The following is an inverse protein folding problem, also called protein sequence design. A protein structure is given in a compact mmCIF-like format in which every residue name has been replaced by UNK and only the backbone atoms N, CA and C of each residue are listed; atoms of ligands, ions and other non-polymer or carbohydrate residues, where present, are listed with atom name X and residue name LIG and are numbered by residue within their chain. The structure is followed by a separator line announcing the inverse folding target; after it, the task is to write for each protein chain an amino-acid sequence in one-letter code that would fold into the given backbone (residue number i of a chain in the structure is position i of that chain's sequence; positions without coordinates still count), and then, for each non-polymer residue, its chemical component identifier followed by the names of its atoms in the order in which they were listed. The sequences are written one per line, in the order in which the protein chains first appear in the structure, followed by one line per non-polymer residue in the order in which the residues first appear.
data_IF_956935767703
#
_entry.id   IF_956935767703
#
_cell.length_a   1.000
_cell.length_b   1.000
_cell.length_c   1.000
_cell.angle_alpha   90.00
_cell.angle_beta   90.00
_cell.angle_gamma   90.00
#
_symmetry.space_group_name_H-M   'P 1'
#
loop_
_entity.id
_entity.type
_entity.pdbx_description
1 polymer ?
#
# COMPACT_ATOMS: atom_id res chain seq x y z
N UNK A 1 3.77 29.31 12.81
CA UNK A 1 2.07 29.97 13.19
C UNK A 1 1.09 28.39 13.95
N UNK A 2 1.35 28.10 14.70
CA UNK A 2 0.30 26.64 15.07
C UNK A 2 -0.98 27.19 16.01
N UNK A 3 -1.88 27.03 14.96
CA UNK A 3 -3.26 27.12 15.37
C UNK A 3 -3.53 26.54 16.55
N UNK A 4 -3.92 27.08 17.46
CA UNK A 4 -4.57 26.33 18.84
C UNK A 4 -5.61 25.99 18.36
N UNK A 5 -5.64 24.92 17.88
CA UNK A 5 -6.99 24.12 17.85
C UNK A 5 -7.04 23.18 18.72
N UNK A 6 -8.29 24.08 19.66
CA UNK A 6 -8.84 22.67 21.42
C UNK A 6 -9.45 21.66 20.50
N UNK A 7 -9.12 20.44 20.77
CA UNK A 7 -10.49 19.39 20.53
C UNK A 7 -11.11 19.22 21.91
N UNK A 8 -12.21 19.53 21.60
CA UNK A 8 -13.47 19.66 23.03
C UNK A 8 -13.74 18.23 23.61
N UNK A 9 -13.16 16.88 22.12
CA UNK A 9 -13.38 15.76 22.24
C UNK A 9 -12.47 14.75 21.57
N UNK A 10 -11.37 15.49 22.27
CA UNK A 10 -9.48 14.46 21.87
C UNK A 10 -9.28 14.78 20.41
N UNK A 11 -8.29 14.58 20.36
CA UNK A 11 -7.56 14.60 18.97
C UNK A 11 -8.04 13.72 18.11
N UNK A 12 -8.57 13.47 16.97
CA UNK A 12 -8.40 12.33 15.96
C UNK A 12 -7.22 11.55 15.73
N UNK A 13 -7.93 9.92 15.73
CA UNK A 13 -6.66 9.32 15.41
C UNK A 13 -6.37 9.34 14.29
N UNK A 14 -4.62 9.85 13.91
CA UNK A 14 -4.20 9.79 13.02
C UNK A 14 -4.42 8.39 11.60
N UNK A 15 -4.67 8.43 10.29
CA UNK A 15 -4.74 7.51 9.46
C UNK A 15 -3.26 6.90 9.77
N UNK A 16 -2.91 5.83 9.31
CA UNK A 16 -1.39 5.53 8.82
C UNK A 16 -1.51 5.28 8.18
N UNK A 17 0.26 6.04 6.97
CA UNK A 17 0.23 6.49 5.45
C UNK A 17 0.87 5.66 5.01
N UNK A 18 1.67 4.48 4.64
CA UNK A 18 2.74 4.32 4.01
C UNK A 18 2.88 4.46 2.36
N UNK A 19 4.24 4.40 2.20
CA UNK A 19 4.58 4.30 0.96
C UNK A 19 5.23 3.29 0.19
N UNK A 20 4.88 2.19 -0.18
CA UNK A 20 6.16 0.90 -1.14
C UNK A 20 6.70 1.86 -1.83
N UNK A 21 7.92 1.58 -1.86
CA UNK A 21 8.89 1.59 -2.68
C UNK A 21 8.68 0.46 -4.24
N UNK A 22 9.16 0.93 -5.06
CA UNK A 22 8.90 0.57 -6.61
C UNK A 22 9.95 -0.45 -6.72
N UNK A 23 10.40 -1.16 -8.05
CA UNK A 23 11.66 -1.22 -7.88
C UNK A 23 12.33 -0.18 -8.73
N UNK A 24 11.37 0.70 -9.83
CA UNK A 24 11.73 1.93 -10.24
C UNK A 24 11.48 2.75 -9.54
N UNK A 25 12.36 3.94 -10.35
CA UNK A 25 11.90 5.32 -9.38
C UNK A 25 12.68 6.05 -8.23
N UNK A 26 13.58 5.07 -7.62
CA UNK A 26 14.05 5.83 -6.44
C UNK A 26 14.76 7.19 -6.74
N UNK A 27 15.18 6.54 -7.62
CA UNK A 27 16.51 8.44 -7.62
C UNK A 27 14.92 10.07 -8.09
N UNK A 28 13.95 8.96 -8.43
CA UNK A 28 13.02 10.34 -8.48
C UNK A 28 12.34 11.00 -6.75
N UNK A 29 12.68 9.66 -5.85
CA UNK A 29 12.07 10.03 -4.40
C UNK A 29 13.10 10.43 -3.76
N UNK A 30 14.12 10.32 -4.04
CA UNK A 30 15.43 11.21 -3.10
C UNK A 30 14.90 12.44 -3.84
N UNK A 31 15.30 12.64 -5.26
CA UNK A 31 15.10 14.17 -5.25
C UNK A 31 13.37 14.61 -5.02
N UNK A 32 12.84 14.37 -4.67
CA UNK A 32 11.84 14.63 -3.80
C UNK A 32 12.20 14.42 -2.59
N UNK A 33 12.56 13.49 -1.65
CA UNK A 33 12.36 13.67 -0.48
C UNK A 33 13.90 15.06 -0.34
N UNK A 34 15.25 15.51 -0.83
CA UNK A 34 15.58 16.26 -0.79
C UNK A 34 14.94 17.50 -0.92
N UNK A 35 14.23 17.90 -1.60
CA UNK A 35 13.60 19.04 -2.03
C UNK A 35 12.38 19.31 -1.11
N UNK A 36 12.21 18.40 -0.19
CA UNK A 36 11.15 18.81 1.24
C UNK A 36 9.63 18.32 0.53
N UNK A 37 9.64 17.92 -0.94
CA UNK A 37 8.21 17.55 -1.91
C UNK A 37 7.88 15.91 -1.40
N UNK A 38 8.58 15.54 -0.83
CA UNK A 38 8.02 14.20 -0.24
C UNK A 38 7.07 14.04 1.03
N UNK A 39 5.78 13.82 1.32
CA UNK A 39 5.24 14.64 1.79
C UNK A 39 4.73 12.83 3.17
N UNK A 40 5.45 11.38 2.86
CA UNK A 40 5.06 10.27 3.49
C UNK A 40 6.61 10.01 4.08
N UNK A 41 6.71 9.60 5.60
CA UNK A 41 7.99 9.49 5.98
C UNK A 41 7.30 8.06 6.55
N UNK A 42 6.57 7.23 6.33
CA UNK A 42 6.31 5.61 6.47
C UNK A 42 6.57 5.03 5.19
N UNK A 43 7.84 4.43 5.03
CA UNK A 43 7.90 3.68 3.89
C UNK A 43 8.15 1.96 3.84
N UNK A 44 7.58 1.21 2.97
CA UNK A 44 7.91 -0.26 3.09
C UNK A 44 9.54 -0.49 2.13
N UNK A 45 10.14 -1.31 1.93
CA UNK A 45 11.25 -1.19 1.34
C UNK A 45 11.46 -3.03 0.94
N UNK A 46 11.43 -3.11 -0.21
CA UNK A 46 11.39 -4.38 -0.77
C UNK A 46 12.61 -4.92 -0.20
N UNK A 47 13.18 -5.84 0.40
CA UNK A 47 14.47 -6.55 0.66
C UNK A 47 15.30 -6.70 -0.55
N UNK A 48 14.98 -7.22 -1.56
CA UNK A 48 15.79 -7.44 -2.87
C UNK A 48 15.98 -5.60 -3.20
N UNK A 49 15.64 -5.06 -3.13
CA UNK A 49 15.77 -3.52 -3.59
C UNK A 49 17.13 -2.88 -2.43
N UNK A 50 17.04 -3.19 -1.11
CA UNK A 50 17.72 -2.12 -0.04
C UNK A 50 19.19 -2.36 -1.05
N UNK A 51 20.00 -3.18 -1.60
CA UNK A 51 21.33 -2.38 -1.30
C UNK A 51 21.13 -1.59 -2.49
N UNK A 52 20.11 -1.15 -3.62
CA UNK A 52 20.23 -0.95 -4.93
C UNK A 52 19.61 0.60 -4.17
N UNK A 53 18.78 0.81 -3.58
CA UNK A 53 18.13 1.97 -2.57
C UNK A 53 18.92 2.54 -1.80
N UNK A 54 19.91 1.97 -1.18
CA UNK A 54 20.76 2.71 0.06
C UNK A 54 20.89 4.28 0.40
N UNK A 55 20.80 4.96 -0.87
CA UNK A 55 20.57 6.38 -0.85
C UNK A 55 19.40 6.64 -0.11
N UNK A 56 18.36 6.97 -1.12
CA UNK A 56 17.25 6.75 -0.37
C UNK A 56 16.77 6.33 1.20
N UNK A 57 17.23 4.72 1.01
CA UNK A 57 17.14 4.59 2.46
C UNK A 57 17.69 5.38 3.18
N UNK A 58 18.68 5.89 3.52
CA UNK A 58 19.68 6.67 4.20
C UNK A 58 18.76 7.96 4.15
N UNK A 59 18.55 8.64 3.37
CA UNK A 59 18.36 9.86 3.62
C UNK A 59 16.76 10.03 4.35
N UNK A 60 15.89 8.77 4.15
CA UNK A 60 14.60 8.33 4.37
C UNK A 60 14.96 8.69 6.20
N UNK A 61 15.88 7.48 6.40
CA UNK A 61 16.27 7.17 7.83
C UNK A 61 16.93 8.72 8.78
N UNK A 62 17.89 9.08 7.85
CA UNK A 62 18.09 10.54 8.40
C UNK A 62 16.80 12.02 8.62
N UNK A 63 15.98 11.59 7.57
CA UNK A 63 15.01 12.68 7.71
C UNK A 63 14.22 12.62 8.77
N UNK A 64 13.88 11.12 9.89
CA UNK A 64 13.34 10.19 10.37
C UNK A 64 12.36 9.45 10.15
N UNK A 65 12.36 8.82 8.77
CA UNK A 65 11.20 8.21 8.23
C UNK A 65 11.00 6.73 8.98
N UNK A 66 9.90 6.59 9.15
CA UNK A 66 9.72 4.71 9.61
C UNK A 66 10.24 3.93 8.36
N UNK A 67 11.18 2.61 8.69
CA UNK A 67 11.13 2.28 7.32
C UNK A 67 10.83 0.60 7.72
N UNK A 68 10.10 -0.04 6.62
CA UNK A 68 9.03 -1.41 7.22
C UNK A 68 9.68 -2.19 6.08
N UNK A 69 10.44 -2.97 6.52
CA UNK A 69 11.35 -4.05 5.56
C UNK A 69 10.19 -5.15 5.00
N UNK A 70 9.53 -5.22 3.53
CA UNK A 70 9.23 -6.02 3.03
C UNK A 70 10.29 -7.60 2.38
N UNK A 71 9.88 -8.70 3.31
CA UNK A 71 10.57 -9.62 3.13
C UNK A 71 10.63 -10.53 1.33
N UNK A 72 10.08 -10.29 0.93
CA UNK A 72 9.81 -10.87 -0.36
C UNK A 72 9.52 -12.92 -0.43
N UNK A 73 9.18 -12.73 1.15
CA UNK A 73 9.11 -14.50 1.29
C UNK A 73 8.01 -14.89 -0.12
N UNK A 74 7.04 -14.25 0.10
CA UNK A 74 5.82 -15.03 -0.50
C UNK A 74 6.41 -15.06 -2.32
N UNK A 75 7.12 -13.82 -3.30
CA UNK A 75 7.76 -13.88 -4.35
C UNK A 75 8.53 -14.88 -4.54
N UNK A 76 9.82 -15.02 -3.32
CA UNK A 76 10.37 -15.66 -3.48
C UNK A 76 10.20 -17.17 -3.45
N UNK A 77 9.24 -17.79 -2.81
CA UNK A 77 8.32 -19.02 -3.01
C UNK A 77 7.18 -19.30 -4.27
N UNK A 78 7.41 -17.84 -5.15
CA UNK A 78 6.35 -18.63 -6.18
C UNK A 78 7.08 -18.32 -7.53
N UNK A 79 6.97 -19.17 -8.62
CA UNK A 79 7.90 -19.63 -9.96
C UNK A 79 8.02 -18.75 -10.41
N UNK A 80 6.45 -17.75 -11.28
CA UNK A 80 7.31 -16.14 -11.85
C UNK A 80 7.79 -15.48 -11.23
N UNK A 81 7.84 -15.06 -10.16
CA UNK A 81 7.85 -13.86 -9.16
C UNK A 81 9.78 -14.47 -8.81
N UNK A 82 10.25 -15.51 -8.67
CA UNK A 82 11.51 -16.01 -8.05
C UNK A 82 12.01 -15.94 -9.15
N UNK A 83 11.18 -15.75 -10.84
CA UNK A 83 13.13 -15.69 -11.37
C UNK A 83 12.56 -13.98 -12.06
N UNK A 84 12.39 -13.32 -11.20
CA UNK A 84 12.40 -11.62 -11.63
C UNK A 84 13.44 -11.01 -10.30
N UNK A 85 13.02 -9.49 -10.28
CA UNK A 85 14.18 -8.95 -9.48
C UNK A 85 14.38 -9.34 -8.06
N UNK A 86 13.20 -10.08 -7.24
CA UNK A 86 13.02 -10.66 -6.01
C UNK A 86 14.19 -11.88 -5.49
N UNK A 87 15.57 -12.44 -6.50
CA UNK A 87 16.49 -12.85 -6.12
C UNK A 87 17.91 -12.14 -5.56
N UNK A 88 17.77 -11.01 -5.83
CA UNK A 88 18.45 -10.24 -4.79
C UNK A 88 18.57 -9.92 -3.64
N UNK A 89 17.37 -10.63 -3.36
CA UNK A 89 17.18 -10.63 -1.25
C UNK A 89 18.19 -11.54 -0.98
N UNK A 90 18.88 -10.93 0.54
CA UNK A 90 19.70 -11.52 1.10
C UNK A 90 19.63 -13.18 1.11
N UNK A 91 18.03 -13.24 1.60
CA UNK A 91 18.23 -15.25 1.85
C UNK A 91 17.87 -16.04 0.98
N UNK A 92 17.75 -15.18 -0.61
CA UNK A 92 17.56 -15.87 -2.08
C UNK A 92 17.96 -17.37 -2.36
N UNK A 93 17.45 -18.23 -2.51
CA UNK A 93 17.60 -19.29 -2.78
C UNK A 93 18.49 -19.00 -4.42
N UNK A 94 19.92 -19.56 -4.67
CA UNK A 94 20.39 -18.90 -5.81
C UNK A 94 20.02 -19.91 -7.20
N UNK A 95 19.53 -21.60 -6.80
CA UNK A 95 18.58 -22.39 -7.86
C UNK A 95 17.45 -22.91 -7.44
N UNK A 96 16.66 -22.38 -5.93
CA UNK A 96 15.60 -22.94 -6.26
C UNK A 96 14.40 -21.64 -5.15
N UNK A 97 13.27 -22.16 -5.57
CA UNK A 97 12.33 -21.06 -5.14
C UNK A 97 12.57 -21.39 -2.98
N UNK A 98 12.30 -20.63 -2.58
CA UNK A 98 12.22 -20.87 -0.85
C UNK A 98 10.82 -21.88 -0.91
N UNK A 99 11.03 -22.91 0.04
CA UNK A 99 10.05 -23.99 0.33
C UNK A 99 9.87 -23.85 1.88
N UNK A 100 8.70 -24.26 2.62
CA UNK A 100 8.50 -24.60 3.63
C UNK A 100 9.73 -24.99 4.57
N UNK A 101 10.31 -25.81 3.65
CA UNK A 101 11.53 -26.53 4.60
C UNK A 101 12.40 -25.23 4.50
N UNK A 102 12.87 -24.25 3.96
CA UNK A 102 13.44 -22.98 4.52
C UNK A 102 13.10 -22.23 5.20
N UNK A 103 11.95 -22.27 5.26
CA UNK A 103 11.11 -21.29 7.00
C UNK A 103 11.51 -22.14 8.27
N UNK A 104 11.48 -23.47 8.50
CA UNK A 104 11.46 -23.92 9.54
C UNK A 104 12.53 -23.40 10.38
N UNK A 105 12.21 -23.65 12.01
CA UNK A 105 13.16 -23.24 12.92
C UNK A 105 14.26 -24.27 12.39
N UNK A 106 15.78 -23.81 12.08
CA UNK A 106 16.86 -24.73 12.30
C UNK A 106 17.12 -24.78 11.30
N UNK A 107 16.37 -24.94 9.91
CA UNK A 107 16.90 -25.18 8.45
C UNK A 107 17.99 -24.75 8.08
N UNK A 108 18.55 -25.55 7.46
CA UNK A 108 20.43 -25.59 7.07
C UNK A 108 20.45 -24.05 6.52
N UNK A 109 19.55 -22.97 6.06
CA UNK A 109 19.88 -22.02 5.51
C UNK A 109 19.41 -20.75 6.19
N UNK A 110 19.13 -21.13 7.60
CA UNK A 110 18.58 -20.27 8.19
C UNK A 110 17.84 -18.82 8.00
N UNK A 111 17.24 -18.81 6.90
CA UNK A 111 16.13 -17.71 6.12
C UNK A 111 15.93 -16.61 7.47
N UNK A 112 14.89 -17.23 8.57
CA UNK A 112 14.40 -16.55 9.57
C UNK A 112 15.61 -15.50 9.81
N UNK A 113 17.15 -16.19 10.83
CA UNK A 113 17.87 -15.73 11.52
C UNK A 113 18.75 -14.47 10.73
N UNK A 114 18.66 -14.79 9.23
CA UNK A 114 18.86 -13.58 8.36
C UNK A 114 18.20 -12.60 7.89
N UNK A 115 16.77 -12.88 8.10
CA UNK A 115 15.88 -11.18 7.99
C UNK A 115 15.85 -10.89 9.82
N UNK A 116 15.90 -11.13 10.58
CA UNK A 116 16.35 -10.87 11.92
C UNK A 116 17.15 -10.17 11.93
N UNK A 117 18.83 -10.89 11.27
CA UNK A 117 20.26 -10.09 11.37
C UNK A 117 20.12 -8.66 10.58
N UNK A 118 19.27 -9.24 9.05
CA UNK A 118 19.51 -8.15 8.26
C UNK A 118 18.49 -6.59 8.73
N UNK A 119 17.43 -7.00 9.40
CA UNK A 119 16.36 -5.95 10.17
C UNK A 119 17.32 -5.00 11.18
N UNK A 120 17.96 -5.65 11.75
CA UNK A 120 18.83 -4.92 13.04
C UNK A 120 19.74 -4.27 12.24
N UNK A 121 20.56 -5.04 11.89
CA UNK A 121 21.97 -4.35 10.64
C UNK A 121 21.37 -2.59 10.07
N UNK A 122 20.50 -2.82 9.15
CA UNK A 122 19.83 -2.26 8.70
C UNK A 122 18.96 -1.10 9.04
N UNK A 123 18.92 -0.93 10.74
CA UNK A 123 18.36 -0.52 11.51
C UNK A 123 16.25 0.18 11.05
N UNK A 124 15.95 -1.03 10.59
CA UNK A 124 14.79 -1.35 10.26
C UNK A 124 13.49 -0.79 11.58
N UNK A 125 12.40 -0.17 11.64
CA UNK A 125 11.72 -0.18 12.60
C UNK A 125 10.89 -1.37 12.68
N UNK A 126 10.24 -2.33 11.16
CA UNK A 126 9.06 -2.87 11.49
C UNK A 126 9.57 -3.89 9.90
N UNK A 127 9.15 -5.47 10.06
CA UNK A 127 9.71 -6.21 9.60
C UNK A 127 8.38 -6.67 8.97
N UNK A 128 7.82 -7.25 7.58
CA UNK A 128 6.40 -8.05 7.07
C UNK A 128 6.85 -9.72 7.68
N UNK A 129 6.26 -10.18 8.23
CA UNK A 129 6.34 -11.30 8.65
C UNK A 129 6.85 -12.36 7.67
N UNK A 130 7.63 -13.56 7.40
CA UNK A 130 8.06 -13.92 6.11
C UNK A 130 6.80 -15.10 5.61
N UNK A 131 5.32 -14.54 5.22
CA UNK A 131 4.03 -15.00 4.47
C UNK A 131 4.32 -15.40 3.64
N UNK A 132 3.25 -16.35 2.93
CA UNK A 132 3.04 -17.03 1.52
C UNK A 132 1.73 -16.08 1.02
N UNK A 133 1.34 -16.03 -0.14
CA UNK A 133 -0.04 -16.16 -1.01
C UNK A 133 -0.50 -17.80 -0.52
N UNK A 134 -1.65 -17.23 0.07
CA UNK A 134 -2.92 -18.74 0.66
C UNK A 134 -3.84 -18.71 -0.24
N UNK A 135 -4.22 -19.51 -0.64
CA UNK A 135 -5.23 -20.12 -1.26
C UNK A 135 -6.57 -20.33 -0.60
N UNK A 136 -6.57 -20.10 0.92
CA UNK A 136 -7.55 -20.42 1.94
C UNK A 136 -6.90 -20.55 3.42
N UNK A 137 -7.93 -20.64 4.58
CA UNK A 137 -7.20 -20.92 5.30
C UNK A 137 -6.98 -22.44 5.50
N UNK A 138 -7.33 -23.09 5.05
CA UNK A 138 -6.45 -24.79 5.06
C UNK A 138 -5.22 -25.22 4.20
N UNK A 139 -4.77 -24.23 3.76
CA UNK A 139 -3.41 -23.92 3.02
C UNK A 139 -2.48 -24.41 3.87
N UNK A 140 -1.50 -25.44 3.39
CA UNK A 140 -0.45 -25.75 4.77
C UNK A 140 0.38 -24.84 4.54
N UNK A 141 0.88 -23.49 4.17
CA UNK A 141 1.43 -22.85 3.71
C UNK A 141 1.04 -21.66 5.10
N UNK A 142 -0.30 -21.79 5.31
CA UNK A 142 -0.80 -21.13 6.74
C UNK A 142 -0.39 -21.74 8.09
N UNK A 143 -0.06 -22.47 8.02
CA UNK A 143 0.40 -23.03 9.30
C UNK A 143 2.08 -22.64 9.31
N UNK A 144 2.95 -22.80 8.35
CA UNK A 144 4.35 -22.11 7.78
C UNK A 144 4.41 -20.90 8.50
N UNK A 145 3.50 -20.01 7.90
CA UNK A 145 3.18 -18.79 7.88
C UNK A 145 3.28 -18.17 9.83
N UNK A 146 2.12 -18.99 10.24
CA UNK A 146 2.22 -18.91 11.77
C UNK A 146 3.72 -18.65 12.46
N UNK A 147 4.35 -20.70 12.48
CA UNK A 147 5.62 -20.47 12.57
C UNK A 147 6.40 -19.94 12.48
N UNK A 148 6.63 -19.41 11.45
CA UNK A 148 7.74 -18.04 10.90
C UNK A 148 7.82 -17.20 11.14
N UNK A 149 6.30 -17.10 11.56
CA UNK A 149 6.03 -15.22 12.12
C UNK A 149 6.43 -15.21 13.95
N UNK A 150 6.42 -16.56 14.68
CA UNK A 150 6.77 -16.75 15.84
C UNK A 150 8.59 -16.96 15.84
N UNK A 151 8.92 -17.72 14.79
CA UNK A 151 10.56 -17.87 14.71
C UNK A 151 11.07 -16.78 14.46
N UNK A 152 10.37 -15.57 13.62
CA UNK A 152 11.15 -14.65 13.52
C UNK A 152 10.78 -14.01 14.28
N UNK A 153 10.06 -13.44 15.68
CA UNK A 153 10.05 -12.70 16.52
C UNK A 153 10.89 -12.92 17.89
N UNK A 154 10.94 -14.62 17.66
CA UNK A 154 12.71 -15.02 18.62
C UNK A 154 13.99 -14.23 18.06
N UNK A 155 13.87 -14.75 16.57
CA UNK A 155 15.20 -14.11 16.12
C UNK A 155 15.37 -12.99 16.51
N UNK A 156 14.62 -11.93 16.14
CA UNK A 156 14.74 -10.14 16.26
C UNK A 156 15.11 -10.08 17.38
N UNK A 157 13.88 -10.91 18.38
CA UNK A 157 14.99 -10.70 20.05
C UNK A 157 16.48 -11.14 20.94
N UNK A 158 16.36 -11.99 20.04
CA UNK A 158 18.20 -12.65 19.81
C UNK A 158 19.16 -11.41 19.57
N UNK A 159 19.04 -11.16 18.52
CA UNK A 159 19.55 -10.07 17.52
C UNK A 159 19.78 -8.82 18.15
N UNK A 160 18.55 -8.62 19.48
CA UNK A 160 18.32 -7.01 19.95
C UNK A 160 17.37 -6.41 19.29
N UNK A 161 16.73 -6.54 18.74
CA UNK A 161 15.66 -6.30 17.67
C UNK A 161 14.21 -6.39 18.10
N UNK A 162 14.46 -6.49 19.85
CA UNK A 162 13.03 -6.45 19.92
C UNK A 162 12.25 -5.15 20.39
N UNK A 163 12.87 -4.08 19.98
CA UNK A 163 11.99 -2.78 19.45
C UNK A 163 11.49 -2.90 18.30
N UNK A 164 11.94 -3.78 17.45
CA UNK A 164 11.58 -3.88 15.53
C UNK A 164 10.03 -4.65 15.51
N UNK A 165 8.80 -4.12 15.34
CA UNK A 165 7.96 -4.57 15.19
C UNK A 165 7.65 -5.34 14.32
N UNK A 166 6.61 -6.60 14.33
CA UNK A 166 6.22 -7.11 13.37
C UNK A 166 4.73 -7.10 12.33
N UNK A 167 4.63 -6.79 11.12
CA UNK A 167 3.42 -6.69 10.22
C UNK A 167 3.56 -8.06 9.74
N UNK A 168 1.93 -8.05 10.19
CA UNK A 168 2.03 -10.00 9.53
C UNK A 168 0.84 -9.33 8.12
N UNK A 169 1.57 -9.81 7.22
CA UNK A 169 0.49 -10.14 5.68
C UNK A 169 -0.12 -10.73 5.53
N UNK A 170 -1.42 -10.69 5.39
CA UNK A 170 -2.11 -11.71 4.79
C UNK A 170 -2.14 -11.56 3.57
N UNK A 171 -1.89 -12.19 2.55
CA UNK A 171 -1.96 -12.02 1.37
C UNK A 171 -2.73 -13.26 0.60
N UNK A 172 -4.44 -12.91 0.42
CA UNK A 172 -5.42 -13.93 -0.06
C UNK A 172 -5.93 -13.23 -1.44
N UNK A 173 -6.93 -14.20 -2.00
CA UNK A 173 -7.67 -14.25 -3.38
C UNK A 173 -8.97 -13.20 -2.58
N UNK A 174 -9.72 -12.88 -3.32
CA UNK A 174 -10.80 -11.54 -2.83
C UNK A 174 -11.92 -12.75 -2.68
N UNK A 175 -11.88 -13.61 -3.32
CA UNK A 175 -12.89 -14.61 -3.29
C UNK A 175 -12.71 -15.39 -1.54
N UNK A 176 -11.51 -15.43 -1.22
CA UNK A 176 -11.31 -16.58 0.11
C UNK A 176 -11.54 -15.30 1.51
N UNK A 177 -10.89 -13.95 0.93
CA UNK A 177 -11.55 -12.81 2.29
C UNK A 177 -13.39 -12.75 2.29
N UNK A 178 -14.06 -13.32 0.69
CA UNK A 178 -15.66 -13.01 0.99
C UNK A 178 -16.19 -13.82 1.91
N UNK A 179 -15.52 -15.44 1.80
CA UNK A 179 -16.32 -16.51 2.46
C UNK A 179 -15.48 -16.45 4.31
N UNK A 180 -17.14 -16.08 4.54
CA UNK A 180 -17.14 -16.04 6.41
C UNK A 180 -16.64 -17.05 7.12
N UNK A 181 -16.36 -18.59 6.76
CA UNK A 181 -15.65 -19.41 7.06
C UNK A 181 -14.10 -19.41 7.19
N UNK A 182 -13.83 -19.34 5.65
CA UNK A 182 -12.58 -18.53 6.03
C UNK A 182 -11.92 -17.47 6.97
N UNK A 183 -12.81 -16.33 6.66
CA UNK A 183 -12.22 -15.38 8.04
C UNK A 183 -12.04 -15.51 9.34
N UNK A 184 -13.31 -16.27 9.99
CA UNK A 184 -13.01 -16.86 11.08
C UNK A 184 -12.30 -18.03 11.18
N UNK A 185 -11.55 -18.56 10.27
CA UNK A 185 -10.38 -19.52 10.87
C UNK A 185 -9.07 -18.48 10.68
N UNK A 186 -8.88 -17.66 10.07
CA UNK A 186 -7.95 -16.79 9.58
C UNK A 186 -7.80 -16.35 11.26
N UNK A 187 -8.98 -15.34 11.90
CA UNK A 187 -9.06 -14.85 12.92
C UNK A 187 -8.48 -15.75 13.96
N UNK A 188 -9.38 -16.92 14.19
CA UNK A 188 -8.64 -17.76 14.89
C UNK A 188 -7.53 -18.12 15.11
N UNK A 189 -6.65 -18.23 14.07
CA UNK A 189 -5.22 -18.85 13.38
C UNK A 189 -4.00 -17.22 14.08
N UNK A 190 -4.66 -16.27 13.97
CA UNK A 190 -4.16 -15.34 13.87
C UNK A 190 -3.94 -14.79 15.30
N UNK A 191 -4.63 -14.71 16.54
CA UNK A 191 -4.92 -14.60 17.87
C UNK A 191 -3.89 -14.35 18.44
N UNK A 192 -3.43 -15.53 18.71
CA UNK A 192 -1.75 -15.62 19.80
C UNK A 192 -0.61 -15.32 19.32
N UNK A 193 -0.31 -14.74 17.55
CA UNK A 193 1.07 -14.61 16.99
C UNK A 193 1.77 -13.47 17.06
N UNK A 194 2.62 -13.30 17.31
CA UNK A 194 3.50 -11.80 17.66
C UNK A 194 3.54 -10.84 16.68
N UNK A 195 2.19 -10.22 16.29
CA UNK A 195 2.31 -8.96 15.48
C UNK A 195 1.30 -7.96 15.62
N UNK A 196 1.95 -6.55 15.33
CA UNK A 196 1.76 -5.69 15.65
C UNK A 196 0.30 -4.84 15.11
N UNK A 197 0.65 -5.26 13.83
CA UNK A 197 -0.16 -5.04 12.71
C UNK A 197 -0.46 -6.28 11.33
N UNK A 198 -2.10 -6.31 11.16
CA UNK A 198 -2.64 -7.05 10.23
C UNK A 198 -2.17 -6.24 8.52
N UNK A 199 -1.94 -7.33 8.16
CA UNK A 199 -1.82 -6.20 6.48
C UNK A 199 -2.24 -6.93 5.72
N UNK A 200 -3.76 -6.54 4.85
CA UNK A 200 -3.87 -6.99 3.79
C UNK A 200 -3.95 -7.07 2.30
N UNK A 201 -3.13 -7.74 2.07
CA UNK A 201 -2.69 -7.73 0.32
C UNK A 201 -3.71 -8.52 -0.45
N UNK A 202 -4.45 -7.65 -0.88
CA UNK A 202 -5.82 -9.52 -1.68
C UNK A 202 -5.66 -9.34 -2.96
N UNK A 203 -5.24 -10.37 -3.49
CA UNK A 203 -5.26 -10.32 -5.06
C UNK A 203 -6.53 -9.92 -6.08
N UNK A 204 -6.27 -9.01 -7.04
CA UNK A 204 -7.12 -8.54 -7.30
C UNK A 204 -8.00 -7.32 -7.26
N UNK A 205 -7.35 -6.96 -6.34
CA UNK A 205 -7.55 -5.63 -5.34
C UNK A 205 -7.02 -4.27 -5.62
N UNK A 206 -7.49 -3.33 -5.73
CA UNK A 206 -6.38 -2.35 -5.71
C UNK A 206 -7.83 -0.82 -6.16
N UNK A 207 -7.15 0.50 -7.01
CA UNK A 207 -7.00 1.28 -7.10
C UNK A 207 -8.61 1.24 -8.07
N UNK A 208 -8.68 0.18 -8.91
CA UNK A 208 -10.04 0.16 -10.04
C UNK A 208 -10.41 -0.64 -9.20
N UNK A 209 -10.86 -0.80 -8.23
CA UNK A 209 -11.90 -1.71 -7.59
C UNK A 209 -13.00 -1.48 -7.94
N UNK A 210 -13.98 -1.90 -8.35
CA UNK A 210 -15.87 -2.29 -8.61
C UNK A 210 -16.24 -1.74 -7.61
N UNK A 211 -17.68 -1.26 -7.81
CA UNK A 211 -18.37 -0.71 -6.49
C UNK A 211 -18.87 -1.85 -5.79
N UNK A 212 -19.10 -2.99 -6.31
CA UNK A 212 -19.71 -4.14 -5.34
C UNK A 212 -18.46 -4.56 -4.63
N UNK A 213 -17.61 -4.54 -5.24
CA UNK A 213 -15.71 -5.24 -4.73
C UNK A 213 -15.41 -4.66 -3.61
N UNK A 214 -15.38 -3.08 -3.70
CA UNK A 214 -15.37 -2.18 -2.39
C UNK A 214 -16.27 -2.52 -1.51
N UNK A 215 -17.48 -2.36 -1.55
CA UNK A 215 -18.44 -2.52 -0.24
C UNK A 215 -17.78 -3.78 -0.01
N UNK A 216 -17.65 -4.98 -0.49
CA UNK A 216 -17.59 -6.15 -0.59
C UNK A 216 -16.21 -6.33 0.69
N UNK A 217 -15.44 -5.88 0.08
CA UNK A 217 -13.81 -5.33 0.77
C UNK A 217 -13.89 -4.87 2.48
N UNK A 218 -14.45 -3.96 2.59
CA UNK A 218 -14.62 -2.66 3.74
C UNK A 218 -15.50 -3.75 4.64
N UNK A 219 -16.66 -4.18 4.00
CA UNK A 219 -17.33 -5.04 5.09
C UNK A 219 -16.88 -6.35 5.98
N UNK A 220 -15.86 -7.21 5.00
CA UNK A 220 -15.11 -8.39 4.94
C UNK A 220 -14.03 -8.27 5.75
N UNK A 221 -12.95 -7.12 6.03
CA UNK A 221 -12.12 -6.77 6.73
C UNK A 221 -12.80 -6.36 8.10
N UNK A 222 -13.80 -6.08 8.20
CA UNK A 222 -14.18 -5.25 9.60
C UNK A 222 -14.42 -6.85 10.33
N UNK A 223 -14.48 -7.60 10.16
CA UNK A 223 -14.10 -8.89 10.70
C UNK A 223 -13.23 -9.23 11.63
N UNK A 224 -12.10 -8.48 10.95
CA UNK A 224 -10.86 -9.06 11.48
C UNK A 224 -10.61 -7.91 12.87
N UNK A 225 -11.16 -6.74 12.90
CA UNK A 225 -11.52 -6.07 13.91
C UNK A 225 -11.32 -6.89 15.12
N UNK A 226 -11.67 -7.97 15.65
CA UNK A 226 -11.68 -8.96 16.51
C UNK A 226 -10.60 -9.38 16.99
N UNK A 227 -9.63 -8.98 16.30
CA UNK A 227 -8.46 -9.45 16.59
C UNK A 227 -7.35 -8.12 17.91
N UNK A 228 -8.73 -7.28 17.29
CA UNK A 228 -7.96 -6.05 18.63
C UNK A 228 -6.16 -5.31 17.94
N UNK A 229 -5.73 -5.59 16.65
CA UNK A 229 -5.30 -5.03 15.91
C UNK A 229 -5.16 -3.90 15.15
N UNK A 230 -4.33 -3.22 14.50
CA UNK A 230 -4.49 -1.96 13.61
C UNK A 230 -4.42 -3.10 12.46
N UNK A 231 -4.83 -2.42 11.32
CA UNK A 231 -5.58 -3.57 10.01
C UNK A 231 -4.58 -2.17 8.98
N UNK A 232 -3.79 -2.60 7.92
CA UNK A 232 -3.15 -1.69 6.96
C UNK A 232 -3.78 -2.66 5.47
N UNK A 233 -4.63 -1.90 4.81
CA UNK A 233 -4.73 -2.25 3.40
C UNK A 233 -3.50 -2.16 2.40
N UNK A 234 -3.04 -2.99 2.17
CA UNK A 234 -1.85 -2.97 1.34
C UNK A 234 -1.92 -3.42 -0.17
N UNK A 235 -1.68 -2.13 -1.12
CA UNK A 235 -1.31 -2.44 -2.15
C UNK A 235 -2.56 -1.84 -2.98
N UNK A 236 -3.39 -0.71 -2.31
CA UNK A 236 -4.50 -0.35 -2.48
C UNK A 236 -4.42 1.29 -2.88
N UNK A 237 -4.43 1.49 -3.46
CA UNK A 237 -4.15 3.31 -3.79
C UNK A 237 -5.64 3.79 -4.34
N UNK A 238 -5.84 4.44 -5.06
CA UNK A 238 -7.33 5.39 -5.53
C UNK A 238 -7.82 6.24 -4.38
N UNK A 239 -8.89 6.07 -5.32
CA UNK A 239 -10.15 6.87 -4.38
C UNK A 239 -10.67 5.50 -3.23
N UNK A 240 -10.30 4.48 -3.77
CA UNK A 240 -10.66 3.31 -3.09
C UNK A 240 -9.78 2.75 -2.03
N UNK A 241 -8.66 3.13 -1.33
CA UNK A 241 -7.81 3.42 -0.32
C UNK A 241 -8.42 4.00 0.18
N UNK A 242 -8.78 5.72 0.21
CA UNK A 242 -9.60 6.13 0.86
C UNK A 242 -10.79 5.61 1.40
N UNK A 243 -11.25 5.27 0.61
CA UNK A 243 -12.30 4.97 1.37
C UNK A 243 -12.76 3.97 2.05
N UNK A 244 -11.57 3.16 2.29
CA UNK A 244 -11.20 1.89 3.14
C UNK A 244 -11.39 2.30 4.73
N UNK A 245 -10.42 3.33 4.90
CA UNK A 245 -9.89 4.15 5.74
C UNK A 245 -10.53 5.25 6.67
N UNK A 246 -11.48 5.51 5.34
CA UNK A 246 -12.90 6.65 5.74
C UNK A 246 -14.26 5.63 6.63
N UNK A 247 -14.16 4.57 5.80
CA UNK A 247 -15.39 4.13 6.13
C UNK A 247 -14.71 3.17 7.43
N UNK A 248 -13.52 2.83 8.18
CA UNK A 248 -13.13 2.43 9.62
C UNK A 248 -12.31 0.96 9.21
N UNK A 249 -12.87 0.56 8.30
CA UNK A 249 -12.22 -0.90 7.72
C UNK A 249 -10.70 -1.35 8.08
N UNK A 250 -9.82 -0.09 7.64
CA UNK A 250 -8.62 -0.24 8.00
C UNK A 250 -8.46 0.91 8.77
N UNK A 251 -7.26 1.33 9.35
CA UNK A 251 -6.57 1.94 10.05
C UNK A 251 -5.74 2.98 9.49
N UNK A 252 -5.03 1.77 8.78
CA UNK A 252 -4.27 2.85 7.58
C UNK A 252 -4.46 2.11 5.91
N UNK A 253 -3.10 2.47 5.02
CA UNK A 253 -2.82 2.49 3.59
C UNK A 253 -1.46 2.06 3.07
N UNK A 254 -1.31 1.15 2.80
CA UNK A 254 -0.59 1.41 1.91
C UNK A 254 -0.47 0.90 0.16
N UNK A 255 0.57 2.09 -0.65
CA UNK A 255 0.31 2.16 -2.18
C UNK A 255 1.65 2.70 -2.46
N UNK A 256 1.77 2.36 -3.67
CA UNK A 256 2.80 3.04 -4.26
C UNK A 256 3.21 4.26 -4.90
N UNK A 257 3.84 4.79 -5.82
CA UNK A 257 3.76 6.19 -6.48
C UNK A 257 3.61 6.06 -7.77
N UNK A 258 2.11 6.07 -7.91
CA UNK A 258 1.66 5.63 -9.45
C UNK A 258 1.75 4.54 -10.48
N UNK A 259 2.45 3.35 -9.40
CA UNK A 259 2.66 2.16 -9.64
C UNK A 259 2.20 1.62 -8.17
N UNK A 260 2.30 -0.03 -8.12
CA UNK A 260 1.27 -1.02 -7.00
C UNK A 260 0.50 -0.50 -6.37
N UNK A 261 -0.60 0.31 -7.27
CA UNK A 261 -1.74 0.63 -6.35
C UNK A 261 -2.94 -0.25 -6.27
N UNK A 262 -2.86 -1.86 -6.97
CA UNK A 262 -3.23 -2.56 -6.85
C UNK A 262 -2.26 -3.57 -6.57
N UNK A 263 -2.69 -5.14 -5.74
CA UNK A 263 -1.95 -6.24 -6.14
C UNK A 263 -3.11 -7.14 -6.72
N UNK A 264 -1.66 -7.81 -7.79
CA UNK A 264 -2.61 -8.87 -8.47
C UNK A 264 -1.81 -10.14 -8.90
N UNK A 265 -2.19 -11.27 -7.88
CA UNK A 265 -1.25 -12.46 -7.77
C UNK A 265 -1.63 -13.55 -8.91
N UNK A 266 -2.21 -12.90 -9.65
CA UNK A 266 -2.93 -14.44 -10.75
C UNK A 266 -2.15 -14.60 -11.45
N UNK A 267 -0.88 -14.30 -11.94
CA UNK A 267 0.16 -14.68 -12.77
C UNK A 267 1.68 -15.34 -11.88
N UNK A 268 1.53 -15.52 -10.40
CA UNK A 268 2.59 -15.44 -9.43
C UNK A 268 3.32 -17.25 -9.94
N UNK A 269 2.35 -18.19 -10.09
CA UNK A 269 2.91 -19.27 -10.42
C UNK A 269 2.54 -19.94 -11.94
N UNK A 270 2.64 -18.72 -12.87
CA UNK A 270 2.71 -19.32 -14.24
C UNK A 270 4.03 -19.38 -14.62
N UNK A 271 4.69 -20.24 -15.59
CA UNK A 271 5.39 -19.99 -16.51
C UNK A 271 5.93 -18.65 -16.29
N UNK A 272 7.28 -18.31 -16.58
CA UNK A 272 7.68 -16.89 -17.10
C UNK A 272 7.49 -17.17 -18.43
N UNK A 273 6.84 -15.67 -18.90
CA UNK A 273 7.02 -15.82 -20.44
C UNK A 273 8.57 -15.38 -20.97
N UNK A 274 8.82 -15.23 -22.32
CA UNK A 274 9.86 -15.58 -22.99
C UNK A 274 10.17 -14.05 -22.92
N UNK A 275 11.49 -12.92 -22.34
CA UNK A 275 11.56 -11.50 -22.37
C UNK A 275 11.26 -11.43 -23.95
N UNK A 276 10.31 -10.49 -23.89
CA UNK A 276 9.92 -9.74 -25.15
C UNK A 276 10.90 -8.45 -24.39
N UNK A 277 10.67 -7.51 -25.82
CA UNK A 277 11.63 -6.22 -25.69
C UNK A 277 11.08 -5.59 -25.03
N UNK A 278 10.50 -5.23 -23.37
CA UNK A 278 9.83 -4.68 -22.69
C UNK A 278 10.37 -2.79 -23.21
N UNK A 279 9.47 -2.54 -24.18
CA UNK A 279 9.92 -0.80 -23.92
C UNK A 279 9.86 0.02 -22.35
N UNK A 280 10.27 0.37 -22.23
CA UNK A 280 10.65 1.17 -20.71
C UNK A 280 8.68 1.86 -20.44
N UNK A 281 8.24 1.76 -19.39
CA UNK A 281 6.97 1.52 -18.80
C UNK A 281 6.39 2.87 -19.22
N UNK A 282 5.33 3.09 -20.07
CA UNK A 282 4.87 4.75 -20.06
C UNK A 282 4.45 5.41 -19.48
N UNK A 283 4.78 6.46 -19.60
CA UNK A 283 4.42 7.99 -18.51
C UNK A 283 3.12 7.72 -18.26
N UNK A 284 2.58 7.87 -17.09
CA UNK A 284 1.04 8.02 -16.77
C UNK A 284 1.17 8.59 -15.32
N UNK A 285 0.02 9.83 -15.55
CA UNK A 285 -0.27 11.21 -14.89
C UNK A 285 -2.15 10.58 -14.46
N UNK A 286 -1.66 11.35 -12.56
CA UNK A 286 -2.86 11.08 -12.21
C UNK A 286 -3.90 12.12 -12.77
N UNK A 287 -5.14 11.87 -12.62
CA UNK A 287 -6.37 13.23 -13.41
C UNK A 287 -7.31 13.14 -11.86
N UNK A 288 -6.53 13.00 -11.06
CA UNK A 288 -7.77 13.21 -9.56
C UNK A 288 -9.32 13.37 -9.63
N UNK A 289 -9.29 14.09 -10.64
CA UNK A 289 -11.03 14.52 -11.25
C UNK A 289 -11.55 13.24 -11.89
N UNK A 290 -11.16 12.41 -11.99
CA UNK A 290 -11.29 11.01 -12.09
C UNK A 290 -11.01 10.21 -11.91
N UNK A 291 -10.16 10.14 -10.99
CA UNK A 291 -9.28 9.17 -10.01
C UNK A 291 -8.47 7.87 -11.18
N UNK A 292 -8.15 8.32 -12.01
CA UNK A 292 -7.08 7.52 -13.37
C UNK A 292 -5.93 7.98 -13.48
N UNK A 293 -5.52 6.84 -13.42
CA UNK A 293 -3.93 7.22 -14.70
C UNK A 293 -4.40 7.08 -15.85
N UNK A 294 -3.34 8.76 -16.69
CA UNK A 294 -3.46 8.14 -18.49
C UNK A 294 -2.59 8.63 -18.39
N UNK A 295 -2.33 7.87 -20.17
CA UNK A 295 -1.00 8.40 -20.61
C UNK A 295 -0.52 9.72 -21.23
N UNK A 296 0.61 9.72 -21.45
CA UNK A 296 0.76 11.32 -22.11
C UNK A 296 -0.14 11.52 -23.45
N UNK A 297 -0.23 10.70 -24.49
CA UNK A 297 -1.30 10.63 -25.82
C UNK A 297 -2.39 10.59 -24.84
N UNK A 298 -2.71 9.99 -24.14
CA UNK A 298 -4.32 10.06 -23.68
C UNK A 298 -4.71 11.89 -22.93
N UNK A 299 -3.47 12.05 -22.48
CA UNK A 299 -3.66 13.37 -22.23
C UNK A 299 -3.81 14.42 -22.70
N UNK A 300 -2.95 14.42 -24.04
CA UNK A 300 -3.01 15.69 -24.92
C UNK A 300 -3.91 15.54 -25.79
N UNK A 301 -4.52 14.54 -26.20
CA UNK A 301 -5.90 14.45 -26.93
C UNK A 301 -6.73 14.64 -26.38
N UNK A 302 -6.84 14.26 -24.87
CA UNK A 302 -8.09 15.11 -23.66
C UNK A 302 -7.68 16.68 -23.72
N UNK A 303 -6.41 16.88 -23.48
CA UNK A 303 -6.30 18.54 -23.21
C UNK A 303 -6.87 19.22 -24.43
N UNK A 304 -6.72 18.76 -25.61
CA UNK A 304 -6.79 19.72 -26.92
C UNK A 304 -8.43 19.77 -26.95
N UNK A 305 -9.43 19.05 -26.18
CA UNK A 305 -10.44 18.95 -26.42
C UNK A 305 -10.92 20.81 -25.61
N UNK A 306 -11.92 21.25 -26.39
CA UNK A 306 -12.30 22.80 -25.48
C UNK A 306 -12.83 22.22 -23.75
N UNK A 307 -12.36 23.04 -22.97
CA UNK A 307 -12.77 22.80 -21.53
C UNK A 307 -12.22 21.81 -21.02
N UNK A 308 -11.55 20.95 -21.52
CA UNK A 308 -10.79 19.70 -20.45
C UNK A 308 -9.66 20.27 -19.81
N UNK A 309 -8.70 21.10 -20.39
CA UNK A 309 -7.79 21.83 -19.37
C UNK A 309 -8.53 22.42 -18.07
N UNK A 310 -9.40 23.50 -18.50
CA UNK A 310 -9.79 23.88 -16.74
C UNK A 310 -10.48 22.96 -16.35
N UNK A 311 -11.19 21.37 -16.49
CA UNK A 311 -11.68 20.62 -15.81
C UNK A 311 -11.20 19.71 -15.14
N UNK A 312 -9.27 19.46 -15.78
CA UNK A 312 -8.83 18.16 -15.47
C UNK A 312 -7.61 18.94 -15.16
N UNK A 313 -7.11 19.96 -15.30
CA UNK A 313 -5.63 20.37 -14.84
C UNK A 313 -5.87 20.44 -13.15
N UNK A 314 -5.10 20.16 -12.35
CA UNK A 314 -4.37 20.79 -11.01
C UNK A 314 -4.98 22.12 -10.54
N UNK A 315 -5.75 22.41 -10.10
CA UNK A 315 -5.89 23.67 -9.40
C UNK A 315 -5.41 23.95 -8.00
N UNK A 316 -4.62 23.14 -7.34
CA UNK A 316 -3.98 23.79 -6.31
C UNK A 316 -2.53 24.05 -6.65
N UNK A 317 -2.10 25.46 -6.43
CA UNK A 317 -1.24 26.05 -6.43
C UNK A 317 -0.13 25.74 -5.59
N UNK A 318 -0.35 25.20 -4.60
CA UNK A 318 0.90 24.17 -3.93
C UNK A 318 1.06 22.64 -4.15
N UNK A 319 -0.07 22.12 -5.31
CA UNK A 319 0.68 20.86 -5.63
C UNK A 319 1.37 20.97 -7.12
N UNK A 320 0.95 21.91 -8.14
CA UNK A 320 0.94 22.40 -9.35
C UNK A 320 0.62 23.90 -9.69
N UNK A 321 1.49 24.67 -9.45
CA UNK A 321 1.56 25.99 -9.90
C UNK A 321 0.86 26.41 -11.00
N UNK A 322 2.10 25.57 -12.23
CA UNK A 322 1.28 25.80 -13.26
C UNK A 322 0.56 24.94 -14.13
N UNK A 323 -0.41 24.47 -13.13
CA UNK A 323 -1.44 23.36 -13.34
C UNK A 323 -1.03 21.84 -14.43
N UNK A 324 -1.28 21.76 -15.26
CA UNK A 324 -1.49 20.70 -15.92
C UNK A 324 -0.02 20.42 -16.78
N UNK A 325 1.17 21.60 -16.82
CA UNK A 325 2.65 21.26 -17.01
C UNK A 325 3.10 20.88 -16.14
N UNK A 326 2.75 21.18 -15.04
CA UNK A 326 3.76 20.33 -13.57
C UNK A 326 2.82 19.59 -13.89
N UNK A 327 2.00 18.97 -13.76
CA UNK A 327 1.49 17.67 -13.74
C UNK A 327 2.38 16.64 -14.46
N UNK A 328 2.43 17.10 -15.73
CA UNK A 328 3.27 16.36 -16.74
C UNK A 328 4.68 16.27 -16.29
N UNK A 329 4.98 17.26 -16.08
CA UNK A 329 6.79 17.56 -15.65
C UNK A 329 7.11 16.94 -14.61
N UNK A 330 5.68 16.86 -13.18
CA UNK A 330 6.44 15.82 -11.78
C UNK A 330 5.13 15.20 -11.50
N UNK A 331 4.72 14.13 -12.53
CA UNK A 331 3.56 13.19 -12.18
C UNK A 331 3.41 12.28 -10.87
N UNK A 332 4.74 11.80 -10.35
CA UNK A 332 5.06 11.69 -9.05
C UNK A 332 4.80 12.18 -7.87
N UNK A 333 5.38 13.46 -7.95
CA UNK A 333 5.11 14.77 -6.85
C UNK A 333 3.63 14.95 -6.85
N UNK A 334 3.05 15.30 -8.20
CA UNK A 334 1.74 15.48 -8.66
C UNK A 334 0.87 14.34 -7.76
N UNK A 335 0.79 13.15 -8.00
CA UNK A 335 0.13 12.09 -7.26
C UNK A 335 0.60 11.78 -5.75
N UNK A 336 1.56 12.07 -5.30
CA UNK A 336 2.17 12.13 -4.04
C UNK A 336 0.94 12.96 -3.12
N UNK A 337 1.37 14.28 -3.76
CA UNK A 337 0.54 15.50 -3.15
C UNK A 337 -0.79 15.19 -2.99
N UNK A 338 -1.24 14.86 -4.29
CA UNK A 338 -2.83 14.65 -4.04
C UNK A 338 -3.34 13.29 -2.66
N UNK A 339 -2.59 12.23 -3.10
CA UNK A 339 -2.80 11.47 -2.16
C UNK A 339 -2.67 11.47 -0.79
N UNK A 340 -1.39 12.32 -0.57
CA UNK A 340 -1.07 13.02 0.97
C UNK A 340 -2.12 13.90 1.44
N UNK A 341 -2.47 14.62 0.33
CA UNK A 341 -3.35 15.41 1.23
C UNK A 341 -4.89 14.72 0.93
N UNK A 342 -5.49 13.77 0.59
CA UNK A 342 -6.71 13.11 0.71
C UNK A 342 -6.74 12.18 1.91
N UNK A 343 -5.54 11.48 2.16
CA UNK A 343 -5.26 11.46 4.14
C UNK A 343 -5.13 12.12 4.93
N UNK A 344 -4.59 13.25 4.87
CA UNK A 344 -4.19 14.49 5.96
C UNK A 344 -5.48 14.81 6.21
N UNK A 345 -6.40 15.23 4.99
CA UNK A 345 -7.77 15.59 5.18
C UNK A 345 -8.71 14.85 6.08
N UNK A 346 -8.79 13.63 6.07
CA UNK A 346 -9.55 12.45 6.31
C UNK A 346 -8.88 12.49 8.20
N UNK A 347 -7.36 12.42 8.04
CA UNK A 347 -7.22 11.96 9.56
C UNK A 347 -7.19 13.44 10.30
N UNK A 348 -7.51 14.77 9.73
CA UNK A 348 -8.09 15.72 10.65
C UNK A 348 -9.91 15.83 11.39
N UNK A 349 -10.45 14.54 10.55
CA UNK A 349 -11.75 14.43 11.13
C UNK A 349 -11.77 13.20 12.16
N UNK A 350 -12.82 13.21 12.98
CA UNK A 350 -13.29 12.26 13.85
C UNK A 350 -13.72 11.00 13.61
N UNK A 351 -13.24 9.95 13.71
CA UNK A 351 -13.57 8.73 13.22
C UNK A 351 -14.91 8.14 12.50
N UNK A 352 -15.70 9.09 13.73
CA UNK A 352 -17.49 8.71 13.80
C UNK A 352 -17.80 9.50 12.33
N UNK A 353 -17.08 10.40 11.92
CA UNK A 353 -17.48 11.69 10.73
C UNK A 353 -17.07 11.77 9.26
N UNK A 354 -15.63 10.66 9.55
CA UNK A 354 -14.90 10.24 8.58
C UNK A 354 -15.73 9.82 7.05
N UNK A 355 -16.76 8.61 7.25
CA UNK A 355 -17.62 8.03 6.26
C UNK A 355 -18.04 9.12 5.23
N UNK A 356 -18.93 10.05 5.97
CA UNK A 356 -19.82 11.32 5.86
C UNK A 356 -18.89 12.41 4.93
N UNK A 357 -17.81 12.45 5.74
CA UNK A 357 -16.78 13.20 5.25
C UNK A 357 -16.40 12.93 3.72
N UNK A 358 -16.13 11.87 3.92
CA UNK A 358 -15.34 11.33 2.81
C UNK A 358 -16.30 11.57 1.57
N UNK A 359 -17.21 10.75 1.73
CA UNK A 359 -18.79 10.96 0.40
C UNK A 359 -18.86 11.95 0.15
N UNK A 360 -18.66 13.19 0.64
CA UNK A 360 -19.41 14.55 0.43
C UNK A 360 -18.25 15.79 0.29
N UNK A 361 -16.83 15.45 0.53
CA UNK A 361 -15.93 16.16 0.17
C UNK A 361 -15.06 15.94 -1.08
N UNK A 362 -14.85 14.45 -1.03
CA UNK A 362 -14.06 13.51 -1.68
C UNK A 362 -14.50 13.28 -2.98
N UNK A 363 -15.55 12.14 -2.49
CA UNK A 363 -15.94 11.22 -3.33
C UNK A 363 -16.98 12.53 -4.33
N UNK A 364 -18.14 13.29 -3.92
CA UNK A 364 -19.14 13.93 -4.47
C UNK A 364 -18.47 15.02 -5.72
N UNK A 365 -17.08 15.89 -5.81
CA UNK A 365 -16.73 16.66 -5.88
C UNK A 365 -15.86 15.70 -7.35
N UNK A 366 -15.12 14.46 -7.07
CA UNK A 366 -14.31 14.22 -8.59
C UNK A 366 -15.56 13.26 -9.07
N UNK A 367 -16.73 12.98 -8.44
CA UNK A 367 -18.23 12.11 -9.33
C UNK A 367 -18.74 13.50 -10.00
N UNK A 368 -18.54 14.42 -9.68
CA UNK A 368 -19.67 15.79 -10.10
C UNK A 368 -18.39 16.04 -11.78
N UNK A 369 -17.51 16.12 -11.02
CA UNK A 369 -16.37 16.26 -12.32
C UNK A 369 -16.46 15.20 -13.50
N UNK A 370 -16.02 14.43 -12.91
CA UNK A 370 -16.07 12.74 -14.13
C UNK A 370 -17.39 12.74 -15.02
N UNK A 371 -18.70 13.09 -14.07
CA UNK A 371 -19.69 13.85 -15.12
C UNK A 371 -19.70 14.72 -15.89
N UNK A 372 -19.34 15.29 -15.71
CA UNK A 372 -19.05 16.72 -16.71
C UNK A 372 -18.18 16.44 -17.81
N UNK A 373 -16.54 15.59 -17.59
CA UNK A 373 -15.68 15.37 -18.52
C UNK A 373 -15.96 14.50 -19.55
N UNK A 374 -17.16 13.85 -19.09
CA UNK A 374 -17.57 12.33 -19.75
C UNK A 374 -18.47 13.02 -20.74
N UNK A 375 -19.17 13.90 -20.92
CA UNK A 375 -19.58 15.31 -21.63
C UNK A 375 -18.84 15.89 -22.68
N UNK A 376 -17.49 15.85 -22.40
CA UNK A 376 -16.76 16.70 -23.55
C UNK A 376 -16.76 15.50 -24.87
N UNK A 377 -16.73 16.60 -26.27
CA UNK A 377 -16.46 15.56 -27.30
C UNK A 377 -15.37 15.81 -28.05
N UNK A 378 -14.42 14.55 -27.38
CA UNK A 378 -13.22 14.10 -27.34
C UNK A 378 -13.63 13.23 -28.77
N UNK A 379 -12.47 13.94 -29.92
CA UNK A 379 -12.37 12.65 -30.92
C UNK A 379 -11.84 11.62 -31.38
N UNK A 380 -11.35 11.03 -30.04
CA UNK A 380 -10.69 9.68 -29.41
C UNK A 380 -12.22 8.91 -28.67
N UNK A 381 -12.77 7.56 -29.54
CA UNK A 381 -13.77 6.79 -29.08
C UNK A 381 -13.16 6.26 -27.87
N UNK A 382 -12.14 5.72 -28.03
CA UNK A 382 -11.50 4.79 -26.98
C UNK A 382 -11.31 5.39 -25.54
N UNK A 383 -11.00 6.78 -26.10
CA UNK A 383 -10.71 7.94 -24.53
C UNK A 383 -12.00 8.27 -24.40
N UNK A 384 -13.23 8.52 -24.86
CA UNK A 384 -14.68 9.15 -24.67
C UNK A 384 -15.00 7.34 -23.74
N UNK A 385 -14.94 6.61 -23.82
CA UNK A 385 -15.30 5.00 -23.89
C UNK A 385 -14.63 5.23 -22.12
N UNK A 386 -13.69 5.91 -22.30
CA UNK A 386 -12.42 5.53 -20.74
C UNK A 386 -13.03 7.14 -19.74
N UNK A 387 -13.64 7.58 -20.51
CA UNK A 387 -14.45 8.87 -19.52
C UNK A 387 -15.44 7.99 -19.39
N UNK A 388 -16.60 7.91 -19.76
CA UNK A 388 -18.05 7.61 -19.65
C UNK A 388 -17.76 6.30 -18.96
N UNK A 389 -16.90 5.34 -18.83
CA UNK A 389 -16.62 4.38 -17.47
C UNK A 389 -16.62 4.29 -16.44
N UNK A 390 -15.64 6.19 -16.46
CA UNK A 390 -15.15 6.31 -15.45
C UNK A 390 -16.00 6.95 -14.58
N UNK A 391 -17.09 7.94 -14.97
CA UNK A 391 -18.39 8.84 -14.71
C UNK A 391 -18.94 7.39 -14.23
N UNK A 392 -19.27 6.52 -14.97
CA UNK A 392 -20.43 5.39 -13.98
C UNK A 392 -20.25 4.77 -13.21
N UNK A 393 -18.44 4.31 -12.88
CA UNK A 393 -17.35 4.36 -11.42
C UNK A 393 -17.90 4.41 -10.72
N UNK A 394 -17.51 6.15 -10.55
CA UNK A 394 -17.62 6.75 -9.74
C UNK A 394 -18.80 6.88 -9.02
N UNK A 395 -20.34 7.27 -10.05
CA UNK A 395 -21.13 7.29 -9.55
C UNK A 395 -22.01 5.74 -8.70
N UNK A 396 -21.32 4.67 -9.38
CA UNK A 396 -22.04 3.44 -8.82
C UNK A 396 -20.52 3.23 -7.34
N UNK A 397 -19.85 4.10 -7.44
CA UNK A 397 -19.09 3.76 -5.66
C UNK A 397 -19.82 4.77 -5.03
N UNK A 398 -20.32 5.72 -5.43
CA UNK A 398 -20.93 6.77 -4.48
C UNK A 398 -22.15 6.24 -3.75
N UNK A 399 -22.97 5.84 -4.68
CA UNK A 399 -24.02 4.97 -4.06
C UNK A 399 -24.15 3.57 -3.19
N UNK A 400 -23.11 2.61 -3.73
CA UNK A 400 -23.02 1.56 -2.73
C UNK A 400 -22.27 1.82 -1.52
N UNK A 401 -21.49 3.10 -1.34
CA UNK A 401 -20.60 3.22 -0.29
C UNK A 401 -21.66 4.42 0.48
N UNK A 402 -23.00 5.08 0.27
CA UNK A 402 -23.51 5.58 0.63
C UNK A 402 -24.52 4.85 1.58
N UNK A 403 -25.42 3.66 0.45
CA UNK A 403 -26.18 2.73 1.67
C UNK A 403 -25.08 2.02 2.74
N UNK A 404 -23.81 1.77 2.37
CA UNK A 404 -22.79 1.10 3.20
C UNK A 404 -22.62 2.04 4.30
N UNK A 405 -22.41 3.21 4.26
CA UNK A 405 -22.23 4.31 5.77
C UNK A 405 -23.30 3.89 6.12
N UNK A 406 -24.65 3.50 5.81
CA UNK A 406 -26.30 4.13 6.50
C UNK A 406 -26.22 2.19 7.41
N UNK A 407 -25.45 1.44 6.81
CA UNK A 407 -25.47 0.11 7.27
C UNK A 407 -24.09 -0.79 8.20
N UNK A 408 -23.10 0.68 8.13
CA UNK A 408 -21.74 0.29 9.46
C UNK A 408 -22.21 1.30 10.17
N UNK A 409 -22.97 2.18 11.00
CA UNK A 409 -23.03 2.97 11.38
C UNK A 409 -23.02 2.28 12.75
N UNK A 410 -22.47 3.07 13.84
CA UNK A 410 -21.27 2.47 15.04
C UNK A 410 -20.87 1.38 15.10
N UNK A 411 -20.47 0.63 14.03
CA UNK A 411 -19.56 -0.62 13.86
C UNK A 411 -18.00 -0.17 14.83
N UNK A 412 -17.64 -0.70 15.53
CA UNK A 412 -16.11 -1.08 15.49
C UNK A 412 -15.42 -0.33 14.18
N UNK A 413 -14.17 0.66 14.56
CA UNK A 413 -13.36 1.03 13.26
C UNK A 413 -11.65 0.46 14.21
N UNK A 414 -11.58 0.19 12.73
CA UNK A 414 -9.42 0.11 13.31
C UNK A 414 -8.96 0.78 13.89
N UNK A 415 -8.06 0.24 14.45
CA UNK A 415 -7.25 1.22 15.10
C UNK A 415 -5.96 1.84 13.98
N UNK A 416 -5.29 2.85 14.32
CA UNK A 416 -4.29 3.56 13.39
C UNK A 416 -2.96 2.56 14.09
N UNK A 417 -2.25 1.95 12.99
CA UNK A 417 -0.81 1.70 12.89
C UNK A 417 0.17 2.69 13.38
N UNK A 418 0.53 2.36 15.39
CA UNK A 418 0.96 3.16 16.07
C UNK A 418 2.99 2.99 14.71
N UNK A 419 3.40 4.62 15.29
CA UNK A 419 4.71 4.42 14.85
C UNK A 419 5.78 3.79 15.44
N UNK A 420 7.13 3.15 15.31
CA UNK A 420 7.51 2.61 16.32
C UNK A 420 9.01 3.13 16.30
N UNK A 421 9.63 3.88 17.48
CA UNK A 421 10.49 4.00 17.81
C UNK A 421 11.48 3.70 17.40
N UNK A 422 12.30 4.28 16.67
CA UNK A 422 13.81 3.63 16.43
C UNK A 422 14.88 3.24 17.44
N UNK A 423 15.33 1.91 17.54
CA UNK A 423 16.11 1.39 18.84
C UNK A 423 17.59 2.27 18.31
N UNK A 424 18.15 2.20 19.42
CA UNK A 424 19.66 2.70 18.58
C UNK A 424 20.35 2.10 18.45
N UNK A 425 20.99 1.74 17.08
CA UNK A 425 22.05 1.37 16.07
C UNK A 425 22.67 0.53 17.37
N UNK A 426 22.78 -0.84 17.40
CA UNK A 426 24.28 -1.47 18.03
C UNK A 426 25.28 -1.00 17.85
N UNK A 427 25.84 -0.61 18.64
CA UNK A 427 27.36 -0.45 18.42
C UNK A 427 27.99 -1.36 17.89
N UNK A 428 28.78 -0.73 16.21
CA UNK A 428 29.53 -2.39 15.19
C UNK A 428 30.08 -2.89 16.14
N UNK A 429 29.94 -3.89 16.68
CA UNK A 429 30.94 -5.13 17.57
C UNK A 429 32.22 -4.81 16.30
N UNK A 430 33.47 -4.51 16.51
CA UNK A 430 34.48 -4.44 16.13
C UNK A 430 34.48 -5.88 15.54
N UNK A 431 34.86 -5.94 14.06
CA UNK A 431 35.56 -6.98 13.57
C UNK A 431 36.79 -7.16 14.22
N UNK A 432 36.84 -8.44 14.53
CA UNK A 432 38.23 -9.11 14.61
C UNK A 432 38.18 -9.99 13.51
N UNK A 433 39.27 -9.68 12.80
CA UNK A 433 40.41 -9.93 11.99
C UNK A 433 40.93 -11.16 12.61
N UNK A 434 40.80 -12.56 11.98
CA UNK A 434 41.84 -13.59 11.73
C UNK A 434 43.42 -13.08 11.90
#
# INVERSE_FOLDING_TARGET
MGQNVVYLHGQPEPIGHFLRIGNSGHRQLETLLDSGKMMLDRVVVDAAAVARQHDLIASLAEAGGELILDTNVAELSSARKYNGAVKSAPWANPVAMLTADDLRPNANRDVIGQIARFAVQHGFHMVQAPTHLLEGSPDAMFAVDRASTMALRNALDAEGGRHIGINYPLMIKSAVLRDPVQRRAFIAGLEELPFDNLWFRISGFGADASPAGLRRYIAAVMDFQRLERPIVADGVGGLAGLAIVAFGAAGGICHGVAEKERFDASDWNKPPEPRGQSFGREKRVLIGSLDRMLSEKQLDALMSTPGARKALSCNDTSCCPRGFDDMLKDPKAHYLRQRSQGVQELSRIPDSRRAQHYLDKQLTPVERAARNVAKLRVGDEGLKKILEKSSERLEKIHSVLDDLSGTIKGAPRAHAPSRQPRGKPAAAAGKRNP
#
